data_IF_653402343374
#
_entry.id   IF_653402343374
#
_cell.length_a   1.000
_cell.length_b   1.000
_cell.length_c   1.000
_cell.angle_alpha   90.00
_cell.angle_beta   90.00
_cell.angle_gamma   90.00
#
_symmetry.space_group_name_H-M   'P 1'
#
loop_
_entity.id
_entity.type
_entity.pdbx_description
1 polymer ?
#
# COMPACT_ATOMS: atom_id res chain seq x y z
N UNK A 1 17.85 22.97 -48.05
CA UNK A 1 16.66 22.74 -46.97
C UNK A 1 17.02 21.93 -45.89
N UNK A 2 17.03 22.71 -44.39
CA UNK A 2 17.28 21.14 -43.59
C UNK A 2 16.38 20.32 -43.22
N UNK A 3 15.80 19.09 -43.41
CA UNK A 3 15.01 18.73 -43.08
C UNK A 3 15.01 18.81 -41.01
N UNK A 4 13.74 19.28 -40.35
CA UNK A 4 13.60 19.32 -39.31
C UNK A 4 13.45 17.71 -39.05
N UNK A 5 14.17 17.26 -37.96
CA UNK A 5 13.78 16.24 -37.61
C UNK A 5 12.63 16.08 -36.74
N UNK A 6 11.31 15.62 -37.02
CA UNK A 6 10.21 15.68 -35.78
C UNK A 6 10.74 14.24 -34.88
N UNK A 7 11.01 14.93 -33.73
CA UNK A 7 10.99 14.12 -32.32
C UNK A 7 9.68 13.54 -32.31
N UNK A 8 9.64 12.34 -32.34
CA UNK A 8 8.66 11.62 -32.16
C UNK A 8 8.53 12.14 -30.31
N UNK A 9 7.28 12.56 -30.40
CA UNK A 9 6.75 12.80 -28.96
C UNK A 9 6.56 11.26 -28.41
N UNK A 10 6.73 10.90 -27.50
CA UNK A 10 6.36 9.64 -26.96
C UNK A 10 5.26 9.76 -26.32
N UNK A 11 4.35 8.88 -26.81
CA UNK A 11 3.31 8.37 -26.64
C UNK A 11 2.97 7.88 -24.77
N UNK A 12 2.13 9.03 -23.83
CA UNK A 12 2.22 8.25 -22.28
C UNK A 12 2.24 6.84 -22.70
N UNK A 13 2.91 5.74 -22.58
CA UNK A 13 2.98 4.50 -22.29
C UNK A 13 2.29 4.31 -21.53
N UNK A 14 0.84 3.43 -22.04
CA UNK A 14 0.03 3.03 -20.88
C UNK A 14 0.86 1.94 -19.67
N UNK A 15 1.76 1.61 -20.18
CA UNK A 15 2.95 0.70 -19.22
C UNK A 15 3.44 1.71 -17.81
N UNK A 16 3.47 3.00 -17.50
CA UNK A 16 3.74 4.18 -16.96
C UNK A 16 2.57 4.15 -16.28
N UNK A 17 1.69 4.32 -16.51
CA UNK A 17 0.02 4.11 -15.80
C UNK A 17 -0.09 2.84 -14.79
N UNK A 18 -0.02 1.80 -15.69
CA UNK A 18 -0.01 0.44 -14.45
C UNK A 18 0.87 0.54 -13.54
N UNK A 19 2.40 0.68 -13.97
CA UNK A 19 3.22 0.92 -12.75
C UNK A 19 3.17 2.02 -11.94
N UNK A 20 2.55 3.31 -11.95
CA UNK A 20 1.86 4.48 -11.17
C UNK A 20 1.02 3.48 -10.15
N UNK A 21 0.14 3.34 -10.57
CA UNK A 21 -1.32 2.69 -10.10
C UNK A 21 -0.56 1.61 -9.29
N UNK A 22 0.03 0.69 -9.42
CA UNK A 22 0.91 -0.44 -8.66
C UNK A 22 1.71 -0.13 -7.53
N UNK A 23 2.31 1.29 -7.72
CA UNK A 23 3.08 1.89 -7.12
C UNK A 23 1.91 2.52 -5.87
N UNK A 24 1.18 3.13 -6.20
CA UNK A 24 -0.22 4.13 -4.93
C UNK A 24 -0.29 2.64 -4.66
N UNK A 25 -1.25 1.85 -4.85
CA UNK A 25 -1.50 0.50 -4.13
C UNK A 25 -0.82 -0.01 -3.17
N UNK A 26 0.50 -0.30 -3.24
CA UNK A 26 1.41 -0.31 -2.48
C UNK A 26 1.55 0.33 -1.50
N UNK A 27 1.40 1.77 -1.58
CA UNK A 27 1.66 2.86 -0.75
C UNK A 27 0.49 2.53 0.50
N UNK A 28 -0.75 2.59 -0.59
CA UNK A 28 -2.28 2.43 0.05
C UNK A 28 -2.09 1.04 1.66
N UNK A 29 -1.57 0.46 1.00
CA UNK A 29 -1.52 -1.22 1.54
C UNK A 29 -0.35 -0.65 2.43
N UNK A 30 0.36 -0.22 2.92
CA UNK A 30 1.60 0.16 3.65
C UNK A 30 0.94 1.39 4.39
N UNK A 31 0.53 2.40 4.08
CA UNK A 31 -0.39 3.07 5.21
C UNK A 31 -1.16 1.92 6.25
N UNK A 32 -1.60 1.22 5.53
CA UNK A 32 -2.97 0.73 6.04
C UNK A 32 -2.29 -0.29 7.25
N UNK A 33 -1.63 -0.96 6.76
CA UNK A 33 -0.46 -1.67 7.48
C UNK A 33 -0.31 -1.26 8.96
N UNK A 34 0.76 0.31 8.42
CA UNK A 34 1.12 0.66 9.53
C UNK A 34 0.40 1.34 10.14
N UNK A 35 -1.13 1.61 9.96
CA UNK A 35 -2.07 1.88 10.94
C UNK A 35 -2.12 0.95 11.98
N UNK A 36 -2.69 0.08 11.63
CA UNK A 36 -2.95 -1.03 11.75
C UNK A 36 -2.00 -2.17 12.80
N UNK A 37 -0.69 -1.79 12.50
CA UNK A 37 0.23 -2.26 13.26
C UNK A 37 0.85 -1.82 15.09
N UNK A 38 0.01 -0.77 14.98
CA UNK A 38 -0.06 0.38 16.48
C UNK A 38 -0.91 -0.50 17.82
N UNK A 39 -1.85 -1.70 17.38
CA UNK A 39 -2.46 -2.16 17.53
C UNK A 39 -2.36 -3.74 17.55
N UNK A 40 -1.02 -4.38 16.63
CA UNK A 40 -0.64 -5.98 16.60
C UNK A 40 0.99 -5.54 17.57
N UNK A 41 1.08 -6.67 18.61
CA UNK A 41 2.79 -7.00 18.89
C UNK A 41 2.92 -8.27 18.67
N UNK A 42 3.93 -8.41 18.02
CA UNK A 42 4.39 -9.86 17.71
C UNK A 42 5.49 -10.14 18.22
N UNK A 43 5.10 -11.81 19.32
CA UNK A 43 6.15 -12.03 19.62
C UNK A 43 6.97 -13.48 18.64
N UNK A 44 8.09 -13.05 18.04
CA UNK A 44 8.58 -13.98 16.99
C UNK A 44 8.79 -15.39 17.26
N UNK A 45 9.31 -15.57 18.51
CA UNK A 45 9.68 -16.86 19.02
C UNK A 45 8.81 -17.56 19.13
N UNK A 46 7.61 -16.95 20.10
CA UNK A 46 6.65 -17.64 20.82
C UNK A 46 5.34 -18.02 19.35
N UNK A 47 5.73 -17.68 18.19
CA UNK A 47 5.10 -16.84 17.17
C UNK A 47 3.41 -16.92 17.97
N UNK A 48 3.26 -15.98 17.98
CA UNK A 48 2.18 -15.18 19.19
C UNK A 48 2.14 -13.72 18.87
N UNK A 49 0.90 -13.59 18.22
CA UNK A 49 0.17 -12.49 17.89
C UNK A 49 -0.66 -12.10 19.22
N UNK A 50 -0.60 -10.70 19.50
CA UNK A 50 -1.45 -10.02 20.23
C UNK A 50 -2.02 -9.00 19.97
N UNK A 51 -2.84 -9.05 19.74
CA UNK A 51 -4.12 -7.73 19.33
C UNK A 51 -4.70 -6.84 20.35
N UNK A 52 -4.53 -5.69 20.68
CA UNK A 52 -5.27 -4.99 21.58
C UNK A 52 -6.13 -4.08 20.88
N UNK A 53 -7.49 -5.61 21.47
CA UNK A 53 -9.11 -5.84 21.14
C UNK A 53 -9.44 -3.98 21.49
N UNK A 54 -8.58 -3.29 22.83
CA UNK A 54 -9.62 -2.17 23.56
C UNK A 54 -9.46 -0.89 22.50
N UNK A 55 -8.14 -0.75 22.06
CA UNK A 55 -8.08 0.45 21.40
C UNK A 55 -8.87 0.51 19.91
N UNK A 56 -8.60 -0.89 19.29
CA UNK A 56 -8.80 -1.46 17.92
C UNK A 56 -10.31 -1.04 17.91
N UNK A 57 -11.47 -1.78 19.02
CA UNK A 57 -12.83 -1.03 18.65
C UNK A 57 -13.03 0.50 19.18
N UNK A 58 -12.38 1.01 20.25
CA UNK A 58 -12.45 2.61 20.59
C UNK A 58 -12.11 3.11 18.98
N UNK A 59 -11.19 3.03 18.37
CA UNK A 59 -10.80 3.60 16.81
C UNK A 59 -11.56 3.28 15.61
N UNK A 60 -12.96 2.11 16.22
CA UNK A 60 -14.24 1.66 15.05
C UNK A 60 -13.91 0.87 14.35
N UNK A 61 -12.59 -0.12 15.08
CA UNK A 61 -12.75 -1.72 14.18
C UNK A 61 -13.54 -2.76 14.74
N UNK A 62 -13.75 -3.99 14.26
CA UNK A 62 -14.09 -5.00 14.63
C UNK A 62 -13.16 -6.22 14.56
N UNK A 63 -13.35 -7.20 15.09
CA UNK A 63 -12.45 -8.29 14.90
C UNK A 63 -13.35 -9.18 14.82
N UNK A 64 -13.18 -9.81 13.32
CA UNK A 64 -14.24 -10.97 12.89
C UNK A 64 -13.03 -12.18 12.82
N UNK A 65 -13.61 -13.06 13.62
CA UNK A 65 -12.53 -15.09 14.04
C UNK A 65 -13.68 -15.79 12.87
N UNK A 66 -13.05 -16.27 12.05
CA UNK A 66 -13.95 -17.45 11.12
C UNK A 66 -13.55 -18.77 11.74
#
# INVERSE_FOLDING_TARGET
>A
APHQEMEAIPFPNDNSKAVAMDKLIQELIGDKLLEISKYVNMNVIDRTIIIDQTSLHNDGYQIIAH
#
